data_IF_831331126091
#
_entry.id   IF_831331126091
#
_cell.length_a   1.000
_cell.length_b   1.000
_cell.length_c   1.000
_cell.angle_alpha   90.00
_cell.angle_beta   90.00
_cell.angle_gamma   90.00
#
_symmetry.space_group_name_H-M   'P 1'
#
loop_
_entity.id
_entity.type
_entity.pdbx_description
1 polymer ?
#
# COMPACT_ATOMS: atom_id res chain seq x y z
N UNK A 1 30.59 55.60 -22.64
CA UNK A 1 29.42 55.58 -21.30
C UNK A 1 30.10 55.99 -20.25
N UNK A 2 29.36 57.18 -19.38
CA UNK A 2 30.00 56.79 -17.67
C UNK A 2 30.03 55.31 -17.40
N UNK A 3 31.11 55.23 -16.29
CA UNK A 3 30.80 53.58 -15.25
C UNK A 3 29.62 53.47 -14.45
N UNK A 4 28.73 54.64 -14.33
CA UNK A 4 27.80 54.63 -13.80
C UNK A 4 26.64 53.83 -14.68
N UNK A 5 26.48 54.10 -15.81
CA UNK A 5 25.48 53.37 -16.75
C UNK A 5 25.84 52.57 -16.88
N UNK A 6 27.45 51.86 -17.03
CA UNK A 6 27.72 49.87 -17.29
C UNK A 6 27.55 49.65 -16.25
N UNK A 7 27.59 50.24 -14.77
CA UNK A 7 27.17 49.38 -13.43
C UNK A 7 25.61 49.39 -13.52
N UNK A 8 24.71 50.52 -14.00
CA UNK A 8 23.02 50.24 -13.50
C UNK A 8 22.61 49.33 -14.74
N UNK A 9 23.40 49.29 -15.80
CA UNK A 9 23.11 47.74 -16.84
C UNK A 9 23.46 46.64 -16.30
N UNK A 10 24.32 46.55 -16.02
CA UNK A 10 24.98 44.99 -15.38
C UNK A 10 23.65 45.03 -14.08
N UNK A 11 23.53 45.92 -13.05
CA UNK A 11 22.36 45.92 -12.33
C UNK A 11 21.17 45.02 -13.04
N UNK A 12 20.53 46.23 -13.64
CA UNK A 12 19.31 45.67 -14.58
C UNK A 12 19.58 44.02 -14.89
N UNK A 13 20.55 43.35 -15.62
CA UNK A 13 20.71 42.54 -15.97
C UNK A 13 20.78 41.08 -15.28
N UNK A 14 21.48 41.51 -14.26
CA UNK A 14 21.42 40.94 -13.15
C UNK A 14 19.87 40.50 -12.53
N UNK A 15 19.43 41.34 -12.03
CA UNK A 15 18.06 41.52 -11.44
C UNK A 15 16.79 41.15 -12.22
N UNK A 16 17.31 40.56 -13.76
CA UNK A 16 16.13 40.10 -14.64
C UNK A 16 16.72 38.53 -15.00
N UNK A 17 18.27 38.24 -14.35
CA UNK A 17 18.26 36.62 -14.60
C UNK A 17 18.07 36.28 -13.11
N UNK A 18 18.08 37.15 -11.79
CA UNK A 18 17.45 36.78 -10.58
C UNK A 18 16.34 36.35 -10.74
N UNK A 19 15.66 36.98 -11.22
CA UNK A 19 13.58 36.59 -11.30
C UNK A 19 13.71 35.45 -12.39
N UNK A 20 14.52 35.49 -13.17
CA UNK A 20 14.45 33.97 -14.16
C UNK A 20 14.76 32.57 -13.12
N UNK A 21 15.84 32.89 -12.33
CA UNK A 21 16.32 31.67 -11.50
C UNK A 21 15.26 31.87 -10.40
N UNK A 22 14.58 32.78 -10.03
CA UNK A 22 13.49 32.33 -8.97
C UNK A 22 12.05 31.76 -9.35
N UNK A 23 11.82 32.19 -10.81
CA UNK A 23 10.82 31.19 -11.77
C UNK A 23 10.51 30.34 -11.82
N UNK A 24 12.37 29.85 -12.40
CA UNK A 24 12.75 28.25 -12.64
C UNK A 24 12.32 27.45 -11.09
N UNK A 25 13.24 28.23 -10.08
CA UNK A 25 13.10 27.77 -8.68
C UNK A 25 11.61 27.49 -8.36
N UNK A 26 10.74 28.11 -8.41
CA UNK A 26 8.94 27.82 -8.30
C UNK A 26 8.48 26.86 -9.29
N UNK A 27 8.97 26.54 -10.02
CA UNK A 27 8.50 25.69 -10.77
C UNK A 27 9.19 24.40 -10.41
N UNK A 28 10.46 24.35 -9.79
CA UNK A 28 11.01 23.20 -9.40
C UNK A 28 10.58 22.69 -7.84
N UNK A 29 9.88 23.73 -6.95
CA UNK A 29 9.30 23.23 -5.65
C UNK A 29 7.64 22.63 -5.94
N UNK A 30 7.35 23.16 -7.14
CA UNK A 30 5.75 22.91 -7.34
C UNK A 30 5.66 21.71 -7.74
N UNK A 31 6.64 21.05 -8.85
CA UNK A 31 6.93 19.61 -9.26
C UNK A 31 7.50 18.84 -8.19
N UNK A 32 8.24 19.29 -7.19
CA UNK A 32 8.32 18.32 -6.29
C UNK A 32 7.43 18.21 -5.47
N UNK A 33 6.13 19.35 -5.04
CA UNK A 33 5.61 19.00 -4.39
C UNK A 33 4.34 17.98 -4.69
N UNK A 34 4.27 18.21 -6.03
CA UNK A 34 3.40 17.37 -6.97
C UNK A 34 3.79 15.81 -6.64
N UNK A 35 5.13 15.58 -6.81
CA UNK A 35 6.06 14.78 -6.81
C UNK A 35 5.47 13.48 -5.24
N UNK A 36 5.77 14.40 -4.21
CA UNK A 36 5.57 14.23 -3.06
C UNK A 36 4.14 13.69 -2.65
N UNK A 37 3.25 13.99 -3.33
CA UNK A 37 1.47 14.24 -2.72
C UNK A 37 1.35 12.77 -3.50
N UNK A 38 1.82 12.38 -4.65
CA UNK A 38 1.53 11.31 -5.29
C UNK A 38 2.39 10.10 -4.82
N UNK A 39 3.96 10.43 -4.13
CA UNK A 39 4.21 9.67 -3.48
C UNK A 39 3.87 8.93 -2.09
N UNK A 40 2.72 10.08 -1.65
CA UNK A 40 2.64 9.89 -0.30
C UNK A 40 1.14 8.66 -0.46
N UNK A 41 0.25 9.30 -1.55
CA UNK A 41 -0.66 8.76 -2.19
C UNK A 41 -0.83 6.89 -2.46
N UNK A 42 0.62 6.86 -3.21
CA UNK A 42 1.45 5.15 -3.99
C UNK A 42 1.83 4.80 -2.37
N UNK A 43 1.99 5.52 -1.40
CA UNK A 43 2.58 4.35 -0.28
C UNK A 43 0.71 3.93 0.42
N UNK A 44 0.21 5.10 0.58
CA UNK A 44 -1.15 4.82 1.19
C UNK A 44 -1.81 3.75 1.09
N UNK A 45 -2.14 3.66 0.15
CA UNK A 45 -2.52 2.47 -1.19
C UNK A 45 -1.82 1.03 -1.53
N UNK A 46 -0.43 1.24 -1.22
CA UNK A 46 0.26 0.24 -0.92
C UNK A 46 0.07 -0.75 0.36
N UNK A 47 0.06 0.51 1.42
CA UNK A 47 0.39 -0.11 2.99
C UNK A 47 -1.09 -0.51 3.27
N UNK A 48 -2.46 0.22 2.99
CA UNK A 48 -3.62 0.09 3.37
C UNK A 48 -3.83 -1.97 2.28
N UNK A 49 -3.13 -2.14 1.26
CA UNK A 49 -3.46 -2.76 0.35
C UNK A 49 -2.46 -4.38 1.17
N UNK A 50 -1.26 -3.67 1.58
CA UNK A 50 -0.42 -5.15 2.39
C UNK A 50 -1.37 -5.38 3.67
N UNK A 51 -2.11 -4.48 4.49
CA UNK A 51 -2.64 -4.76 5.67
C UNK A 51 -4.02 -5.77 5.18
N UNK A 52 -4.09 -5.44 4.02
CA UNK A 52 -5.47 -6.08 3.61
C UNK A 52 -5.16 -7.80 3.45
N UNK A 53 -4.08 -7.91 2.84
CA UNK A 53 -3.47 -9.12 2.29
C UNK A 53 -3.31 -9.69 3.90
N UNK A 54 -2.63 -9.31 5.06
CA UNK A 54 -1.84 -9.78 5.84
C UNK A 54 -3.19 -10.34 6.70
N UNK A 55 -4.46 -9.64 6.87
CA UNK A 55 -5.89 -10.26 7.18
C UNK A 55 -6.28 -11.53 6.48
N UNK A 56 -6.16 -11.10 5.18
CA UNK A 56 -6.68 -12.71 4.32
C UNK A 56 -5.93 -13.49 4.37
N UNK A 57 -4.10 -13.24 4.50
CA UNK A 57 -4.00 -14.49 5.23
C UNK A 57 -4.34 -15.25 6.37
N UNK A 58 -4.28 -14.31 7.53
CA UNK A 58 -4.92 -15.12 8.86
C UNK A 58 -6.32 -15.69 8.55
N UNK A 59 -6.88 -15.32 7.48
CA UNK A 59 -8.21 -16.22 7.58
C UNK A 59 -8.10 -17.25 6.79
N UNK A 60 -7.15 -17.23 5.87
CA UNK A 60 -6.57 -18.39 4.89
C UNK A 60 -5.98 -19.30 6.10
N UNK A 61 -5.17 -19.18 6.54
CA UNK A 61 -4.20 -19.96 7.79
C UNK A 61 -5.64 -20.62 8.68
N UNK A 62 -6.36 -20.00 9.46
CA UNK A 62 -7.30 -20.37 10.31
C UNK A 62 -8.39 -21.52 9.43
N UNK A 63 -8.86 -20.87 7.90
CA UNK A 63 -9.67 -22.09 7.37
C UNK A 63 -9.03 -23.47 6.97
N UNK A 64 -7.12 -23.48 6.56
CA UNK A 64 -6.56 -24.82 6.49
C UNK A 64 -6.50 -24.96 7.72
N UNK A 65 -6.39 -24.62 9.28
CA UNK A 65 -6.13 -25.01 10.10
C UNK A 65 -6.99 -26.14 10.72
N UNK A 66 -8.29 -25.22 10.80
CA UNK A 66 -9.88 -25.44 10.86
C UNK A 66 -10.22 -27.15 10.20
N UNK A 67 -9.81 -26.78 8.74
CA UNK A 67 -9.96 -28.13 7.30
C UNK A 67 -8.79 -29.23 7.90
N UNK A 68 -7.77 -28.85 8.79
CA UNK A 68 -6.96 -29.79 9.03
C UNK A 68 -7.02 -31.12 10.14
N UNK A 69 -7.94 -29.96 11.16
CA UNK A 69 -8.85 -30.63 12.53
C UNK A 69 -10.09 -31.65 12.37
N UNK A 70 -10.30 -30.92 11.26
CA UNK A 70 -11.81 -31.68 10.80
C UNK A 70 -11.04 -32.77 9.89
N UNK A 71 -10.16 -32.99 8.71
CA UNK A 71 -10.01 -34.07 8.91
C UNK A 71 -9.00 -34.98 9.36
N UNK A 72 -8.51 -34.48 10.69
CA UNK A 72 -7.76 -35.62 11.80
C UNK A 72 -8.80 -36.25 12.33
N UNK A 73 -10.30 -35.43 13.15
CA UNK A 73 -11.62 -35.87 13.38
C UNK A 73 -11.71 -36.97 12.27
N UNK A 74 -11.97 -36.85 10.67
CA UNK A 74 -12.67 -37.69 9.99
C UNK A 74 -11.79 -38.83 9.66
N UNK A 75 -10.88 -38.95 9.56
CA UNK A 75 -9.56 -39.88 9.65
C UNK A 75 -9.82 -41.04 10.98
N UNK A 76 -10.18 -40.45 12.38
CA UNK A 76 -10.40 -41.11 13.60
C UNK A 76 -11.58 -41.39 13.04
N UNK A 77 -13.09 -41.54 12.67
CA UNK A 77 -13.94 -41.55 12.94
C UNK A 77 -13.94 -43.20 11.16
N UNK A 78 -13.39 -42.68 10.55
CA UNK A 78 -13.12 -43.12 9.78
C UNK A 78 -12.38 -45.45 9.89
N UNK A 79 -11.17 -44.75 11.09
CA UNK A 79 -10.40 -45.78 11.32
C UNK A 79 -11.83 -46.66 12.80
N UNK A 80 -12.58 -45.88 13.22
CA UNK A 80 -13.79 -46.72 14.35
C UNK A 80 -14.84 -47.60 13.57
N UNK A 81 -14.52 -47.01 12.02
CA UNK A 81 -15.88 -47.74 10.97
C UNK A 81 -15.12 -48.97 10.11
N UNK A 82 -13.78 -49.23 10.21
CA UNK A 82 -12.94 -49.97 9.46
C UNK A 82 -13.52 -50.70 8.56
N UNK A 83 -14.88 -51.48 8.80
CA UNK A 83 -15.59 -52.87 8.57
C UNK A 83 -16.84 -52.26 8.27
N UNK A 84 -17.34 -52.32 6.81
CA UNK A 84 -18.78 -52.76 6.88
C UNK A 84 -19.14 -51.96 5.30
N UNK A 85 -20.57 -52.29 4.66
CA UNK A 85 -21.37 -51.57 3.48
C UNK A 85 -21.14 -50.71 3.51
N UNK A 86 -21.59 -50.13 2.26
CA UNK A 86 -22.11 -48.51 1.60
C UNK A 86 -23.56 -48.39 2.67
N UNK A 87 -23.15 -46.86 3.11
CA UNK A 87 -24.26 -46.35 3.79
C UNK A 87 -25.98 -46.53 3.16
N UNK A 88 -26.03 -46.65 2.45
CA UNK A 88 -27.20 -46.58 1.03
C UNK A 88 -27.93 -48.74 1.54
N UNK A 89 -26.68 -49.13 1.71
CA UNK A 89 -27.46 -50.77 2.04
C UNK A 89 -27.81 -50.87 3.52
N UNK A 90 -27.01 -50.46 4.25
CA UNK A 90 -27.34 -50.25 5.91
C UNK A 90 -28.68 -49.54 6.30
N UNK A 91 -29.01 -48.25 5.45
CA UNK A 91 -30.52 -47.46 6.07
C UNK A 91 -31.47 -48.51 5.32
N UNK A 92 -31.30 -49.16 4.43
CA UNK A 92 -32.74 -50.25 3.72
C UNK A 92 -32.19 -51.20 4.59
N UNK A 93 -31.23 -51.83 5.20
CA UNK A 93 -31.75 -52.72 6.38
C UNK A 93 -32.00 -52.46 7.35
N UNK A 94 -31.70 -51.00 8.07
CA UNK A 94 -32.09 -50.64 8.79
C UNK A 94 -33.90 -50.31 9.24
N UNK A 95 -34.34 -49.52 8.13
CA UNK A 95 -35.68 -49.83 7.72
C UNK A 95 -36.58 -50.85 7.79
N UNK A 96 -35.93 -52.09 6.93
CA UNK A 96 -36.54 -53.03 6.95
C UNK A 96 -36.57 -53.44 8.07
N UNK A 97 -35.89 -53.92 8.79
CA UNK A 97 -35.96 -54.38 10.13
C UNK A 97 -36.77 -53.45 11.26
N UNK A 98 -36.50 -52.17 11.24
CA UNK A 98 -37.69 -51.51 12.00
C UNK A 98 -39.13 -51.99 11.42
N UNK A 99 -39.89 -51.93 10.57
CA UNK A 99 -40.31 -51.99 9.60
C UNK A 99 -41.20 -53.21 9.98
N UNK A 100 -40.48 -54.40 10.33
CA UNK A 100 -40.71 -56.16 11.03
C UNK A 100 -41.27 -55.84 12.08
N UNK A 101 -40.64 -55.14 12.71
CA UNK A 101 -40.41 -55.40 14.41
C UNK A 101 -41.96 -54.50 14.65
N UNK A 102 -42.20 -53.21 13.45
CA UNK A 102 -43.79 -52.88 13.78
C UNK A 102 -44.79 -53.21 13.13
N UNK A 103 -44.58 -54.37 12.06
CA UNK A 103 -45.57 -55.21 11.41
C UNK A 103 -45.47 -56.43 11.83
N UNK A 104 -45.07 -57.40 12.44
CA UNK A 104 -45.13 -58.77 12.98
C UNK A 104 -44.82 -58.80 14.29
N UNK A 105 -46.13 -59.47 14.90
CA UNK A 105 -45.75 -60.36 16.71
C UNK A 105 -44.83 -61.23 16.99
N UNK A 106 -43.72 -60.59 17.54
CA UNK A 106 -42.17 -61.17 18.16
C UNK A 106 -42.68 -61.65 19.17
N UNK A 107 -41.78 -62.91 19.08
CA UNK A 107 -41.24 -63.42 20.60
C UNK A 107 -40.03 -62.25 21.43
N UNK A 108 -40.43 -62.40 22.57
CA UNK A 108 -39.55 -61.58 23.40
C UNK A 108 -37.70 -61.68 23.08
N UNK A 109 -37.37 -63.04 22.67
CA UNK A 109 -36.01 -63.49 22.79
C UNK A 109 -35.78 -63.07 20.77
N UNK A 110 -36.96 -63.03 20.17
CA UNK A 110 -36.75 -62.53 18.61
C UNK A 110 -36.57 -60.95 18.68
N UNK A 111 -37.36 -59.95 19.75
CA UNK A 111 -36.86 -59.08 19.47
C UNK A 111 -36.01 -58.39 20.35
N UNK A 112 -35.59 -58.87 21.08
CA UNK A 112 -34.36 -58.30 21.77
C UNK A 112 -33.36 -58.62 21.01
N UNK A 113 -33.22 -59.82 19.95
CA UNK A 113 -32.18 -59.52 18.90
C UNK A 113 -32.17 -58.92 17.95
N UNK A 114 -33.33 -58.37 17.22
CA UNK A 114 -33.77 -57.28 16.23
C UNK A 114 -33.39 -56.07 16.70
N UNK A 115 -33.62 -56.07 17.87
CA UNK A 115 -33.40 -54.65 18.51
C UNK A 115 -31.87 -54.26 18.65
N UNK A 116 -31.35 -55.16 18.99
CA UNK A 116 -29.53 -55.25 19.30
C UNK A 116 -29.11 -55.10 18.12
N UNK A 117 -29.72 -55.19 17.05
CA UNK A 117 -29.50 -55.47 15.40
C UNK A 117 -29.72 -53.79 14.93
N UNK A 118 -31.01 -53.43 15.06
CA UNK A 118 -31.25 -51.99 14.75
C UNK A 118 -30.23 -50.99 15.65
N UNK A 119 -30.23 -51.14 16.68
CA UNK A 119 -29.09 -49.98 17.53
C UNK A 119 -27.76 -50.52 16.95
N UNK A 120 -27.28 -51.81 16.62
CA UNK A 120 -25.98 -51.40 15.85
C UNK A 120 -25.93 -50.85 13.91
N UNK A 121 -27.04 -50.61 13.36
CA UNK A 121 -27.44 -50.19 12.42
C UNK A 121 -27.71 -48.83 12.49
N UNK A 122 -28.07 -48.25 13.46
CA UNK A 122 -28.82 -46.58 13.89
C UNK A 122 -27.28 -45.82 13.89
N UNK A 123 -26.10 -46.73 14.85
CA UNK A 123 -24.58 -45.97 15.43
C UNK A 123 -23.88 -45.92 14.51
N UNK A 124 -24.20 -47.35 13.14
CA UNK A 124 -23.46 -46.95 11.82
C UNK A 124 -24.04 -46.02 10.52
N UNK A 125 -25.89 -46.14 10.57
CA UNK A 125 -26.16 -44.86 9.42
C UNK A 125 -25.71 -43.66 10.04
N UNK A 126 -25.89 -43.21 11.60
CA UNK A 126 -25.20 -41.74 11.86
C UNK A 126 -23.81 -41.38 11.59
N UNK A 127 -23.23 -42.63 12.14
CA UNK A 127 -22.09 -42.53 11.67
C UNK A 127 -21.41 -42.06 10.30
N UNK A 128 -22.06 -42.57 9.44
CA UNK A 128 -21.28 -42.40 8.23
C UNK A 128 -22.36 -41.27 7.54
N UNK A 129 -23.17 -40.51 7.96
CA UNK A 129 -24.00 -39.86 7.96
C UNK A 129 -23.13 -38.19 8.65
N UNK A 130 -22.58 -38.54 9.45
CA UNK A 130 -21.11 -37.30 10.22
C UNK A 130 -19.93 -37.38 9.35
N UNK A 131 -19.66 -38.86 8.35
CA UNK A 131 -18.54 -38.61 7.65
C UNK A 131 -19.25 -37.86 6.35
N UNK A 132 -20.22 -38.12 5.84
CA UNK A 132 -20.37 -37.16 4.99
C UNK A 132 -20.54 -35.40 5.01
N UNK A 133 -20.91 -35.11 6.31
CA UNK A 133 -20.89 -34.03 6.63
C UNK A 133 -19.98 -33.24 6.82
N UNK A 134 -18.58 -33.97 7.56
CA UNK A 134 -17.21 -33.60 7.52
C UNK A 134 -16.44 -33.49 6.25
N UNK A 135 -16.67 -34.06 5.29
CA UNK A 135 -16.23 -34.47 4.13
C UNK A 135 -16.94 -33.18 3.16
N UNK A 136 -17.70 -32.84 3.32
CA UNK A 136 -18.43 -31.53 3.10
C UNK A 136 -18.25 -29.99 3.24
N UNK A 137 -17.85 -30.03 4.48
CA UNK A 137 -17.59 -28.83 5.30
C UNK A 137 -15.69 -29.01 5.05
N UNK A 138 -15.19 -30.26 4.97
CA UNK A 138 -13.96 -30.07 4.72
C UNK A 138 -13.78 -29.31 3.34
N UNK A 139 -14.37 -29.99 1.97
CA UNK A 139 -14.17 -29.17 1.06
C UNK A 139 -14.69 -28.13 0.47
N UNK A 140 -15.70 -27.61 1.00
CA UNK A 140 -16.13 -26.19 1.49
C UNK A 140 -14.86 -25.16 1.72
N UNK A 141 -14.48 -25.78 3.05
CA UNK A 141 -13.32 -24.94 3.94
C UNK A 141 -12.12 -24.40 2.88
N UNK A 142 -11.85 -25.67 2.01
CA UNK A 142 -10.97 -25.98 0.81
C UNK A 142 -10.93 -24.78 0.21
N UNK A 143 -12.29 -24.58 -0.43
CA UNK A 143 -12.24 -24.13 -1.73
C UNK A 143 -12.44 -22.34 -1.25
N UNK A 144 -12.86 -22.40 0.06
CA UNK A 144 -12.80 -20.87 0.40
C UNK A 144 -11.50 -20.65 0.97
N UNK A 145 -10.55 -21.62 0.91
CA UNK A 145 -9.20 -21.28 1.16
C UNK A 145 -8.56 -20.83 0.19
N UNK A 146 -9.28 -21.60 -0.72
CA UNK A 146 -8.57 -21.45 -2.66
C UNK A 146 -8.80 -19.44 -3.01
N UNK A 147 -9.98 -19.62 -3.00
CA UNK A 147 -10.30 -18.22 -3.37
C UNK A 147 -9.87 -17.12 -2.58
N UNK A 148 -9.84 -17.25 -1.46
CA UNK A 148 -9.25 -16.23 0.01
C UNK A 148 -7.53 -16.64 -0.79
N UNK A 149 -6.55 -17.71 -0.74
CA UNK A 149 -5.32 -17.22 -1.68
C UNK A 149 -5.19 -16.62 -3.25
N UNK A 150 -6.30 -16.82 -4.30
CA UNK A 150 -6.55 -16.06 -4.91
C UNK A 150 -6.48 -14.35 -5.14
N UNK A 151 -7.41 -14.34 -3.96
CA UNK A 151 -7.45 -13.12 -4.04
C UNK A 151 -6.20 -12.34 -2.99
N UNK A 152 -5.49 -13.02 -2.59
CA UNK A 152 -3.86 -12.48 -1.75
C UNK A 152 -3.36 -12.16 -3.14
N UNK A 153 -3.26 -13.12 -3.84
CA UNK A 153 -2.37 -13.17 -5.36
C UNK A 153 -2.57 -11.81 -6.38
N UNK A 154 -3.63 -12.01 -6.29
CA UNK A 154 -4.40 -10.50 -6.80
C UNK A 154 -4.25 -9.18 -6.60
N UNK A 155 -4.18 -8.65 -4.91
CA UNK A 155 -3.99 -7.72 -3.91
C UNK A 155 -2.56 -7.44 -3.79
N UNK A 156 -1.50 -8.88 -3.96
CA UNK A 156 -0.18 -8.93 -3.67
C UNK A 156 0.47 -8.58 -5.16
N UNK A 157 0.27 -8.94 -6.31
CA UNK A 157 0.17 -8.08 -7.50
C UNK A 157 0.14 -6.48 -7.66
N UNK A 158 -0.81 -6.06 -7.56
CA UNK A 158 -1.10 -4.85 -7.08
C UNK A 158 -0.78 -3.81 -6.55
N UNK A 159 -0.14 -4.83 -4.83
CA UNK A 159 0.73 -3.74 -4.28
C UNK A 159 2.08 -3.88 -4.69
N UNK A 160 2.45 -4.70 -5.54
CA UNK A 160 3.70 -4.69 -6.21
C UNK A 160 4.18 -3.43 -6.93
N UNK A 161 2.85 -3.66 -7.83
CA UNK A 161 2.71 -2.32 -9.23
C UNK A 161 3.12 -1.11 -8.00
N UNK A 162 1.94 -0.75 -7.38
CA UNK A 162 2.53 0.70 -6.42
C UNK A 162 3.71 0.83 -6.09
N UNK A 163 4.13 -0.48 -5.10
CA UNK A 163 5.93 -0.45 -4.67
C UNK A 163 6.88 -0.01 -6.04
N UNK A 164 6.66 -0.58 -7.12
CA UNK A 164 7.36 0.05 -8.50
C UNK A 164 7.42 1.62 -8.68
N UNK A 165 5.71 2.22 -8.39
CA UNK A 165 5.77 3.11 -8.80
C UNK A 165 6.61 4.03 -7.80
N UNK A 166 6.58 3.38 -6.78
CA UNK A 166 7.30 4.10 -5.81
C UNK A 166 8.66 4.06 -5.33
N UNK A 167 9.03 3.52 -6.07
CA UNK A 167 10.28 3.17 -6.08
C UNK A 167 10.89 4.64 -7.65
N UNK A 168 10.41 3.96 -8.27
CA UNK A 168 10.26 4.99 -9.79
C UNK A 168 10.04 6.78 -9.25
N UNK A 169 8.79 6.77 -8.21
CA UNK A 169 8.33 8.66 -8.15
C UNK A 169 9.86 8.69 -6.86
N UNK A 170 10.56 7.74 -6.38
CA UNK A 170 11.39 8.33 -5.18
C UNK A 170 12.38 8.88 -6.01
N UNK A 171 12.83 7.95 -6.83
CA UNK A 171 14.14 8.46 -7.70
C UNK A 171 13.79 9.86 -8.43
N UNK A 172 12.58 9.91 -8.90
CA UNK A 172 12.65 11.38 -9.59
C UNK A 172 12.39 12.29 -9.13
N UNK A 173 11.51 11.65 -7.71
CA UNK A 173 11.92 13.24 -6.13
C UNK A 173 13.05 13.10 -5.88
N UNK A 174 14.10 12.37 -5.95
CA UNK A 174 15.59 12.92 -5.32
C UNK A 174 16.55 13.43 -6.89
N UNK A 175 16.36 13.37 -7.97
CA UNK A 175 16.41 14.11 -8.84
C UNK A 175 16.26 15.70 -8.91
N UNK A 176 14.82 15.73 -8.47
CA UNK A 176 13.94 17.06 -8.60
C UNK A 176 14.46 17.40 -7.24
N UNK A 177 15.07 16.90 -6.28
CA UNK A 177 15.64 17.75 -5.33
C UNK A 177 17.04 17.81 -5.09
N UNK A 178 17.82 17.24 -5.44
CA UNK A 178 19.11 17.87 -5.64
C UNK A 178 18.78 18.51 -7.13
N UNK A 179 18.63 18.84 -7.47
CA UNK A 179 18.23 20.35 -8.68
C UNK A 179 18.01 21.29 -8.13
N UNK A 180 16.95 21.40 -7.03
CA UNK A 180 16.53 22.46 -6.56
C UNK A 180 17.74 23.03 -5.55
N UNK A 181 18.17 22.30 -4.99
CA UNK A 181 19.03 22.22 -4.00
C UNK A 181 20.41 23.11 -4.32
N UNK A 182 20.47 22.87 -6.00
CA UNK A 182 22.07 23.68 -6.78
C UNK A 182 21.36 24.79 -7.41
N UNK A 183 19.87 24.87 -7.67
CA UNK A 183 19.09 25.90 -8.11
C UNK A 183 19.33 27.04 -7.06
N UNK A 184 18.83 26.66 -5.98
CA UNK A 184 19.08 27.17 -4.90
C UNK A 184 20.27 27.98 -4.65
N UNK A 185 21.52 26.81 -4.20
CA UNK A 185 22.87 27.36 -4.08
C UNK A 185 23.25 28.61 -5.08
N UNK A 186 23.11 28.47 -6.80
CA UNK A 186 23.32 29.21 -7.81
C UNK A 186 22.57 30.91 -7.35
N UNK A 187 21.23 30.59 -6.79
CA UNK A 187 20.41 31.92 -6.86
C UNK A 187 20.92 33.01 -5.45
N UNK A 188 21.48 32.11 -4.50
CA UNK A 188 22.35 32.89 -3.55
C UNK A 188 23.52 33.16 -3.88
N UNK A 189 24.60 32.54 -4.56
CA UNK A 189 25.59 33.07 -5.46
C UNK A 189 25.59 34.35 -5.86
N UNK A 190 24.02 34.46 -7.04
CA UNK A 190 23.61 35.63 -7.69
C UNK A 190 23.43 36.97 -6.77
N UNK A 191 22.19 36.53 -5.53
CA UNK A 191 21.89 37.75 -4.92
C UNK A 191 23.35 37.98 -3.86
N UNK A 192 24.58 37.12 -3.88
CA UNK A 192 25.74 37.99 -3.18
C UNK A 192 26.08 38.93 -3.65
N UNK A 193 26.65 38.37 -5.37
CA UNK A 193 27.14 39.47 -6.56
C UNK A 193 26.36 40.52 -6.60
N UNK A 194 24.91 40.49 -6.99
CA UNK A 194 23.65 41.49 -6.67
C UNK A 194 24.12 42.67 -5.78
N UNK A 195 24.38 42.08 -4.36
CA UNK A 195 24.74 42.90 -3.40
C UNK A 195 25.87 43.77 -3.53
N UNK A 196 26.61 43.10 -3.89
CA UNK A 196 28.00 43.58 -4.50
C UNK A 196 28.27 45.06 -5.64
N UNK A 197 27.48 44.46 -6.66
CA UNK A 197 27.38 45.61 -7.59
C UNK A 197 26.48 46.85 -7.08
N UNK A 198 25.50 46.38 -5.99
CA UNK A 198 24.58 47.28 -5.77
C UNK A 198 25.17 48.20 -4.53
N UNK A 199 26.33 48.08 -4.15
CA UNK A 199 26.88 48.31 -2.96
C UNK A 199 27.98 49.76 -3.76
N UNK A 200 29.08 48.82 -4.77
CA UNK A 200 29.66 49.48 -5.63
C UNK A 200 28.85 50.74 -6.22
N UNK A 201 27.91 50.32 -6.84
CA UNK A 201 27.36 51.51 -7.37
C UNK A 201 26.90 52.55 -6.58
N UNK A 202 26.36 52.54 -5.22
CA UNK A 202 25.77 53.43 -4.23
C UNK A 202 27.57 54.61 -3.78
N UNK A 203 28.40 53.50 -3.81
CA UNK A 203 29.71 54.01 -3.87
C UNK A 203 29.83 55.28 -5.00
N UNK A 204 30.31 54.68 -6.19
CA UNK A 204 30.51 55.55 -7.00
C UNK A 204 29.17 56.63 -7.63
N UNK A 205 27.94 56.13 -6.87
CA UNK A 205 27.30 57.40 -7.18
C UNK A 205 27.47 58.64 -6.53
N UNK A 206 27.66 58.18 -4.73
CA UNK A 206 27.84 59.40 -3.89
C UNK A 206 28.92 60.28 -3.92
N UNK A 207 30.15 59.29 -4.45
CA UNK A 207 31.24 60.19 -4.76
C UNK A 207 30.98 60.86 -5.92
N UNK A 208 30.36 60.51 -7.26
CA UNK A 208 30.08 61.52 -8.04
C UNK A 208 29.09 62.54 -7.45
N UNK A 209 28.22 62.32 -6.55
CA UNK A 209 27.35 63.81 -5.95
C UNK A 209 27.86 64.75 -5.22
N UNK A 210 29.25 64.32 -4.62
CA UNK A 210 29.88 64.95 -3.55
C UNK A 210 30.93 65.42 -4.16
N UNK A 211 31.45 65.01 -5.55
CA UNK A 211 32.60 66.05 -6.95
C UNK A 211 31.45 67.06 -7.66
N UNK A 212 29.92 66.86 -7.77
CA UNK A 212 29.18 67.94 -8.21
C UNK A 212 29.28 69.09 -7.52
N UNK A 213 28.93 68.34 -5.96
CA UNK A 213 28.96 70.06 -5.32
C UNK A 213 30.35 70.54 -4.68
N UNK A 214 31.75 69.72 -4.81
CA UNK A 214 33.03 70.29 -4.65
C UNK A 214 32.96 71.72 -5.78
N UNK A 215 32.66 71.00 -7.05
CA UNK A 215 32.96 71.62 -8.38
C UNK A 215 32.01 72.85 -8.17
N UNK A 216 30.33 72.91 -7.79
CA UNK A 216 29.72 73.64 -7.67
C UNK A 216 30.33 74.94 -6.93
N UNK A 217 31.18 74.60 -5.27
CA UNK A 217 31.42 75.21 -4.47
C UNK A 217 32.54 76.17 -4.52
N UNK A 218 33.52 75.46 -5.70
CA UNK A 218 34.62 76.36 -6.14
C UNK A 218 34.33 77.40 -7.32
N UNK A 219 33.36 76.78 -8.21
CA UNK A 219 32.95 77.89 -9.16
C UNK A 219 31.78 78.84 -8.64
N UNK A 220 31.11 78.28 -7.55
CA UNK A 220 30.66 79.55 -6.83
C UNK A 220 31.62 80.30 -5.68
N UNK A 221 32.76 80.24 -5.58
CA UNK A 221 33.74 81.39 -5.10
C UNK A 221 34.56 81.84 -6.37
N UNK A 222 34.82 81.20 -7.45
CA UNK A 222 35.52 81.80 -8.50
C UNK A 222 34.87 83.09 -9.13
N UNK A 223 33.33 82.63 -9.08
CA UNK A 223 32.45 84.06 -9.36
C UNK A 223 32.33 85.68 -8.35
N UNK A 224 32.75 84.79 -7.31
CA UNK A 224 32.92 85.96 -6.08
C UNK A 224 33.97 87.16 -5.88
N UNK A 225 34.98 86.05 -6.65
CA UNK A 225 36.19 86.96 -6.72
C UNK A 225 36.42 87.59 -8.16
#
# INVERSE_FOLDING_TARGET
MSKIDELDDQRQKLRMDLRKSLDKLNETRAKLSKVREELQQQRKTRDGLNDTVRALKQTRDHLRDSSKEKLVALRELLKKMSDRPHASIAEKELASLEWHVQTSPLGKDEEKRLMTKIRGLEIRVSGYHNVLKLREEITKQREEADQVHARIQELAAESQKHHEDVVQLSGAFQTLRTKRDEQHKRLDDRRAKVAEIKQHFVELRNELTDDEKTIRREKEEALKE
#
